data_IF_949957154074
#
_entry.id   IF_949957154074
#
_cell.length_a   1.000
_cell.length_b   1.000
_cell.length_c   1.000
_cell.angle_alpha   90.00
_cell.angle_beta   90.00
_cell.angle_gamma   90.00
#
_symmetry.space_group_name_H-M   'P 1'
#
loop_
_entity.id
_entity.type
_entity.pdbx_description
1 polymer ?
#
# COMPACT_ATOMS: atom_id res chain seq x y z
N UNK A 1 -2.23 -0.39 23.77
CA UNK A 1 -1.31 0.18 22.77
C UNK A 1 0.20 0.77 23.31
N UNK A 2 1.20 0.40 23.20
CA UNK A 2 2.02 1.00 23.63
C UNK A 2 2.20 2.40 22.97
N UNK A 3 2.48 3.66 23.55
CA UNK A 3 2.75 4.87 23.25
C UNK A 3 3.67 4.88 22.00
N UNK A 4 4.83 3.87 22.02
CA UNK A 4 5.73 3.77 20.87
C UNK A 4 5.17 3.65 19.72
N UNK A 5 4.17 3.10 19.35
CA UNK A 5 3.35 2.31 18.47
C UNK A 5 2.48 4.11 17.51
N UNK A 6 1.72 4.84 18.24
CA UNK A 6 1.07 5.59 18.16
C UNK A 6 2.28 7.11 17.70
N UNK A 7 3.46 7.19 18.32
CA UNK A 7 4.66 8.15 18.14
C UNK A 7 5.48 7.54 17.16
N UNK A 8 5.51 6.28 16.14
CA UNK A 8 5.82 5.84 15.22
C UNK A 8 4.73 6.28 14.06
N UNK A 9 3.66 6.35 14.15
CA UNK A 9 2.49 6.47 12.96
C UNK A 9 2.30 8.02 12.81
N UNK A 10 2.76 8.71 14.18
CA UNK A 10 2.76 10.16 13.84
C UNK A 10 3.87 10.83 13.03
N UNK A 11 5.35 10.28 13.15
CA UNK A 11 6.26 10.44 12.51
C UNK A 11 6.36 10.02 10.69
N UNK A 12 5.52 9.09 10.64
CA UNK A 12 5.48 8.79 9.18
C UNK A 12 4.74 9.81 7.88
N UNK A 13 5.55 10.26 7.12
CA UNK A 13 5.46 10.67 6.34
C UNK A 13 4.16 10.28 4.91
N UNK A 14 2.56 10.58 5.09
CA UNK A 14 2.11 10.16 4.31
C UNK A 14 2.19 10.67 2.90
N UNK A 15 2.56 9.65 1.88
CA UNK A 15 3.09 9.78 0.69
C UNK A 15 1.66 10.29 -0.48
N UNK A 16 0.79 9.47 -0.33
CA UNK A 16 -0.77 9.38 -0.95
C UNK A 16 -1.82 9.01 -0.15
N UNK A 17 -3.03 9.58 0.01
CA UNK A 17 -4.27 9.30 0.52
C UNK A 17 -5.28 8.71 -0.46
N UNK A 18 -5.97 7.42 -0.29
CA UNK A 18 -6.97 6.94 -1.01
C UNK A 18 -7.84 6.66 -0.47
N UNK A 19 -9.28 7.58 -0.82
CA UNK A 19 -10.56 7.38 -0.24
C UNK A 19 -11.44 6.14 -0.29
N UNK A 20 -12.63 6.16 0.53
CA UNK A 20 -13.34 5.35 0.55
C UNK A 20 -13.99 4.77 -1.23
N UNK A 21 -13.87 5.91 -1.77
CA UNK A 21 -14.41 5.81 -3.24
C UNK A 21 -13.32 5.89 -4.01
N UNK A 22 -12.05 5.19 -3.81
CA UNK A 22 -10.76 4.76 -4.24
C UNK A 22 -10.43 6.09 -5.45
N UNK A 23 -10.64 7.15 -4.82
CA UNK A 23 -9.66 8.42 -5.72
C UNK A 23 -8.54 9.07 -4.89
N UNK A 24 -7.38 9.04 -5.29
CA UNK A 24 -6.26 9.10 -5.28
C UNK A 24 -5.85 10.73 -4.93
N UNK A 25 -5.49 11.14 -3.80
CA UNK A 25 -5.05 13.05 -4.03
C UNK A 25 -3.31 12.82 -4.90
N UNK A 26 -3.01 11.59 -4.62
CA UNK A 26 -1.70 12.03 -5.64
C UNK A 26 -1.23 10.43 -6.21
N UNK A 27 -1.56 10.24 -7.62
CA UNK A 27 -1.56 9.26 -8.23
C UNK A 27 0.18 9.15 -8.86
N UNK A 28 0.77 10.65 -8.98
CA UNK A 28 1.82 10.59 -9.54
C UNK A 28 2.96 9.74 -8.80
N UNK A 29 3.29 9.84 -7.36
CA UNK A 29 3.56 9.10 -6.20
C UNK A 29 3.85 7.72 -6.39
N UNK A 30 2.50 7.20 -6.48
CA UNK A 30 2.08 6.03 -6.17
C UNK A 30 2.98 4.94 -8.30
N UNK A 31 2.40 6.03 -8.80
CA UNK A 31 2.59 5.17 -10.18
C UNK A 31 4.24 5.24 -10.10
N UNK A 32 5.43 6.31 -9.69
CA UNK A 32 6.90 6.69 -9.33
C UNK A 32 7.37 5.50 -8.88
N UNK A 33 6.57 5.27 -7.17
CA UNK A 33 6.84 3.99 -6.27
C UNK A 33 6.87 2.62 -7.51
N UNK A 34 6.04 2.17 -8.16
CA UNK A 34 5.85 1.06 -8.95
C UNK A 34 6.76 1.21 -9.94
N UNK A 35 7.19 2.65 -10.93
CA UNK A 35 8.49 2.17 -12.02
C UNK A 35 9.77 1.71 -11.43
N UNK A 36 9.77 2.60 -10.10
CA UNK A 36 11.26 2.38 -9.16
C UNK A 36 11.47 1.15 -8.87
N UNK A 37 10.32 -0.07 -8.62
CA UNK A 37 10.10 -1.33 -8.47
C UNK A 37 10.55 -2.16 -9.74
N UNK A 38 9.98 -1.65 -10.98
CA UNK A 38 10.28 -2.04 -12.31
C UNK A 38 12.13 -1.84 -12.53
N UNK A 39 12.27 -0.90 -12.42
CA UNK A 39 14.14 -0.62 -12.41
C UNK A 39 14.82 -0.71 -11.54
N UNK A 40 14.19 -2.09 -10.86
CA UNK A 40 15.11 -2.39 -9.42
C UNK A 40 15.58 -1.14 -8.63
N UNK A 41 15.45 -0.49 -8.41
CA UNK A 41 15.30 1.37 -7.38
C UNK A 41 15.08 0.91 -5.77
N UNK A 42 15.39 1.00 -5.22
CA UNK A 42 15.12 0.37 -3.82
C UNK A 42 13.89 1.67 -3.41
N UNK A 43 12.75 1.41 -3.04
CA UNK A 43 11.97 2.60 -2.44
C UNK A 43 10.99 1.96 -1.50
N UNK A 44 10.40 3.02 -1.29
CA UNK A 44 9.23 2.56 -0.32
C UNK A 44 7.94 4.09 -0.65
N UNK A 45 7.14 3.25 -0.01
CA UNK A 45 5.85 4.50 0.02
C UNK A 45 4.92 4.20 1.06
N UNK A 46 4.32 4.92 1.93
CA UNK A 46 3.39 4.85 2.57
C UNK A 46 2.13 6.03 1.83
N UNK A 47 1.00 4.73 2.36
CA UNK A 47 -0.90 5.16 2.13
C UNK A 47 -1.37 4.82 3.34
N UNK A 48 -2.45 6.00 3.42
CA UNK A 48 -4.00 6.09 4.48
C UNK A 48 -4.71 5.62 3.54
N UNK A 49 -5.60 4.41 3.60
CA UNK A 49 -6.47 4.08 2.77
C UNK A 49 -7.71 4.10 4.16
N UNK A 50 -8.76 5.15 3.10
CA UNK A 50 -10.10 5.72 3.98
C UNK A 50 -10.78 4.17 3.51
N UNK A 51 -11.77 3.66 4.38
CA UNK A 51 -12.73 2.74 3.64
C UNK A 51 -14.29 3.14 3.67
N UNK A 52 -15.36 2.85 3.34
CA UNK A 52 -16.94 3.36 3.26
C UNK A 52 -17.18 3.23 4.37
N UNK A 53 -16.66 2.66 5.39
CA UNK A 53 -17.67 2.10 6.74
C UNK A 53 -16.85 3.14 8.01
N UNK A 54 -15.78 3.94 7.20
CA UNK A 54 -15.19 5.27 8.25
C UNK A 54 -14.02 4.31 8.97
N UNK A 55 -13.78 3.11 8.75
CA UNK A 55 -12.28 3.08 8.80
C UNK A 55 -10.77 3.21 8.21
N UNK A 56 -9.69 3.40 8.85
CA UNK A 56 -8.44 3.69 8.26
C UNK A 56 -7.83 2.66 8.21
N UNK A 57 -7.04 2.39 6.98
CA UNK A 57 -6.10 1.10 7.23
C UNK A 57 -4.66 2.31 6.93
N UNK A 58 -3.53 2.00 7.44
CA UNK A 58 -2.17 2.30 7.22
C UNK A 58 -1.60 1.36 5.96
N UNK A 59 -1.03 1.55 4.65
CA UNK A 59 -0.25 0.93 3.91
C UNK A 59 1.03 0.98 4.02
N UNK A 60 1.84 0.40 4.05
CA UNK A 60 3.32 0.38 3.79
C UNK A 60 3.99 -1.04 2.89
N UNK A 61 4.56 0.09 1.92
CA UNK A 61 5.09 -0.81 0.74
C UNK A 61 6.12 -0.59 0.10
N UNK A 62 7.22 -1.45 0.42
CA UNK A 62 8.72 -1.36 0.68
C UNK A 62 9.30 -2.30 -0.75
N UNK A 63 10.23 -1.80 -1.43
CA UNK A 63 10.64 -2.77 -2.21
C UNK A 63 12.53 -2.69 -1.95
N UNK A 64 13.18 -3.59 -1.29
CA UNK A 64 14.35 -3.67 -0.60
C UNK A 64 15.95 -3.85 -1.93
N UNK A 65 15.04 -3.97 -3.21
CA UNK A 65 16.38 -4.60 -4.35
C UNK A 65 15.55 -6.33 -4.65
N UNK A 66 15.20 -6.82 -3.76
CA UNK A 66 14.70 -8.22 -4.24
C UNK A 66 13.39 -8.39 -3.84
N UNK A 67 13.06 -7.86 -2.65
CA UNK A 67 11.41 -8.36 -2.20
C UNK A 67 10.42 -7.07 -2.16
N UNK A 68 9.38 -7.32 -2.02
CA UNK A 68 8.36 -6.28 -2.28
C UNK A 68 8.05 -6.74 -0.82
N UNK A 69 7.65 -5.85 0.29
CA UNK A 69 7.02 -5.99 1.53
C UNK A 69 5.96 -5.46 1.51
N UNK A 70 4.77 -5.79 1.94
CA UNK A 70 3.40 -4.85 1.93
C UNK A 70 3.13 -4.90 3.38
N UNK A 71 3.00 -4.24 4.22
CA UNK A 71 2.28 -4.38 5.52
C UNK A 71 0.89 -3.59 5.36
N UNK A 72 -0.41 -3.79 5.81
CA UNK A 72 -1.03 -3.08 6.50
C UNK A 72 -1.40 -3.13 8.00
N UNK A 73 -1.64 -2.25 8.64
CA UNK A 73 -2.07 -1.91 9.75
C UNK A 73 -3.59 -1.52 9.91
N UNK A 74 -4.31 -1.93 10.20
CA UNK A 74 -5.92 -1.49 10.11
C UNK A 74 -6.56 -1.64 11.59
N UNK A 75 -7.24 -0.82 11.71
CA UNK A 75 -7.95 -0.41 13.14
C UNK A 75 -9.37 -1.41 13.20
N UNK A 76 -9.15 -2.35 13.91
CA UNK A 76 -10.74 -3.62 13.93
C UNK A 76 -10.61 -3.90 15.44
N UNK A 77 -12.16 -2.91 15.67
CA UNK A 77 -12.90 -3.43 16.85
C UNK A 77 -12.13 -2.88 18.09
N UNK A 78 -11.39 -1.80 17.70
CA UNK A 78 -10.48 -1.01 19.04
C UNK A 78 -9.20 -0.97 18.99
N UNK A 79 -8.61 -2.92 18.29
CA UNK A 79 -7.49 -3.20 18.09
C UNK A 79 -6.54 -3.02 16.68
N UNK A 80 -5.45 -2.70 16.81
CA UNK A 80 -4.56 -2.63 15.99
C UNK A 80 -3.98 -3.74 14.95
N UNK A 81 -3.96 -4.52 14.19
CA UNK A 81 -3.78 -5.42 13.26
C UNK A 81 -3.10 -5.34 12.32
N UNK A 82 -1.62 -6.24 12.63
CA UNK A 82 -0.75 -5.65 11.40
C UNK A 82 -0.53 -6.96 10.49
N UNK A 83 -0.74 -6.86 9.49
CA UNK A 83 -0.68 -8.22 8.22
C UNK A 83 0.36 -7.82 7.61
N UNK A 84 1.28 -8.28 7.21
CA UNK A 84 2.69 -8.44 6.18
C UNK A 84 2.24 -9.51 5.13
N UNK A 85 2.53 -9.20 3.80
CA UNK A 85 3.01 -9.86 2.54
C UNK A 85 4.22 -9.67 2.30
N UNK A 86 4.88 -10.61 1.41
CA UNK A 86 6.36 -10.35 0.45
C UNK A 86 5.74 -11.38 -0.36
N UNK A 87 6.37 -10.79 -1.31
CA UNK A 87 6.13 -11.10 -2.87
C UNK A 87 7.83 -10.28 -3.53
N UNK A 88 7.79 -10.95 -4.85
CA UNK A 88 9.06 -10.45 -5.68
C UNK A 88 8.93 -9.86 -6.94
N UNK A 89 7.46 -10.07 -7.20
CA UNK A 89 6.66 -9.33 -8.56
C UNK A 89 5.61 -8.58 -8.05
N UNK A 90 5.36 -7.39 -8.92
CA UNK A 90 4.26 -6.40 -8.79
C UNK A 90 3.70 -6.46 -10.17
N UNK A 91 2.41 -6.72 -10.72
CA UNK A 91 1.91 -6.57 -11.95
C UNK A 91 0.34 -5.24 -11.73
N UNK A 92 0.91 -4.22 -13.08
CA UNK A 92 -0.27 -3.22 -12.78
C UNK A 92 -1.00 -3.80 -13.47
N UNK A 93 -2.43 -4.15 -13.38
CA UNK A 93 -3.45 -4.33 -14.37
C UNK A 93 -4.72 -2.81 -14.77
N UNK A 94 -5.34 -2.69 -15.53
CA UNK A 94 -5.90 -1.63 -16.05
C UNK A 94 -7.21 -1.78 -16.58
N UNK A 95 -8.03 -1.34 -15.59
CA UNK A 95 -9.64 -1.66 -16.53
C UNK A 95 -10.27 -0.06 -17.04
N UNK A 96 -11.32 0.01 -17.40
CA UNK A 96 -11.82 0.78 -17.78
C UNK A 96 -12.05 2.49 -16.80
N UNK A 97 -12.03 1.40 -15.05
CA UNK A 97 -12.27 2.33 -14.25
C UNK A 97 -11.24 2.18 -13.30
N UNK A 98 -10.50 1.48 -12.76
CA UNK A 98 -9.94 1.78 -12.13
C UNK A 98 -8.36 0.77 -12.70
N UNK A 99 -7.58 1.25 -12.12
CA UNK A 99 -5.99 0.24 -11.65
C UNK A 99 -5.79 -0.34 -10.49
N UNK A 100 -5.08 -1.34 -10.87
CA UNK A 100 -5.28 -2.34 -9.39
C UNK A 100 -2.99 -2.49 -9.66
N UNK A 101 -2.49 -2.40 -8.89
CA UNK A 101 -1.67 -2.91 -8.59
C UNK A 101 -1.44 -4.70 -7.47
N UNK A 102 -0.98 -5.90 -8.26
CA UNK A 102 -1.53 -7.47 -7.54
C UNK A 102 0.08 -7.52 -6.91
N UNK A 103 0.20 -7.77 -6.42
CA UNK A 103 1.63 -8.95 -5.45
C UNK A 103 1.20 -10.42 -6.17
N UNK A 104 2.63 -10.38 -6.12
CA UNK A 104 2.99 -11.93 -6.48
C UNK A 104 4.35 -12.72 -6.19
N UNK A 105 3.97 -13.56 -5.94
CA UNK A 105 5.30 -14.62 -5.35
C UNK A 105 5.50 -15.85 -6.31
N UNK A 106 6.48 -15.78 -7.47
CA UNK A 106 6.48 -16.26 -8.76
C UNK A 106 5.15 -16.21 -9.11
N UNK A 107 4.59 -17.17 -9.44
CA UNK A 107 3.52 -17.33 -9.94
C UNK A 107 2.26 -17.18 -9.24
N UNK A 108 2.12 -17.04 -8.25
CA UNK A 108 1.08 -17.44 -7.47
C UNK A 108 0.68 -15.73 -6.81
N UNK A 109 -0.64 -15.01 -6.84
CA UNK A 109 -1.21 -14.04 -6.39
C UNK A 109 -0.82 -14.65 -4.93
N UNK A 110 -0.55 -13.07 -4.42
CA UNK A 110 -0.78 -12.65 -2.86
C UNK A 110 -1.79 -11.86 -2.64
N UNK A 111 -2.37 -10.53 -2.98
CA UNK A 111 -2.80 -9.47 -2.26
C UNK A 111 -2.91 -8.43 -3.54
N UNK A 112 -3.89 -7.70 -3.26
CA UNK A 112 -4.14 -6.12 -4.29
C UNK A 112 -2.90 -5.14 -3.23
N UNK A 113 -2.21 -4.66 -3.56
CA UNK A 113 -1.89 -4.00 -2.83
C UNK A 113 -2.07 -2.55 -2.90
N UNK A 114 -2.47 -1.71 -3.97
CA UNK A 114 -3.31 -0.67 -4.31
C UNK A 114 -4.37 -0.68 -5.29
N UNK A 115 -5.38 -0.29 -5.14
CA UNK A 115 -6.64 0.05 -6.25
C UNK A 115 -7.29 1.45 -5.76
N UNK A 116 -7.64 1.98 -7.49
CA UNK A 116 -7.77 3.29 -7.17
C UNK A 116 -8.57 3.08 -8.94
N UNK A 117 -9.48 4.16 -8.53
CA UNK A 117 -10.09 4.89 -9.61
C UNK A 117 -9.12 5.69 -11.08
N UNK A 118 -9.38 5.69 -12.44
CA UNK A 118 -9.03 6.23 -13.26
C UNK A 118 -8.79 7.27 -13.48
#
# INVERSE_FOLDING_TARGET
MSSSDLIRISETKIDAIIDGDKIVNNKEIINNFFKNIVYKRKDKITLLVYKNDGEINFYTVEYNGKKIIFTIIKREKGKNLKITYVGDRVIKETTKEYVYYKLYRGIEFIEHIVTYKQ
#
